data_IF_940113845808
#
_entry.id   IF_940113845808
#
_cell.length_a   1.000
_cell.length_b   1.000
_cell.length_c   1.000
_cell.angle_alpha   90.00
_cell.angle_beta   90.00
_cell.angle_gamma   90.00
#
_symmetry.space_group_name_H-M   'P 1'
#
loop_
_entity.id
_entity.type
_entity.pdbx_description
1 polymer ?
#
# COMPACT_ATOMS: atom_id res chain seq x y z
N UNK A 1 -17.13 9.78 -36.05
CA UNK A 1 -16.76 10.73 -34.96
C UNK A 1 -17.52 10.80 -33.84
N UNK A 2 -18.13 9.59 -33.41
CA UNK A 2 -19.18 9.03 -32.84
C UNK A 2 -19.25 9.22 -31.26
N UNK A 3 -20.34 10.50 -30.61
CA UNK A 3 -20.79 10.60 -29.41
C UNK A 3 -20.94 9.57 -28.37
N UNK A 4 -19.60 9.27 -27.70
CA UNK A 4 -19.56 8.07 -26.89
C UNK A 4 -20.70 9.31 -25.32
N UNK A 5 -22.03 8.64 -25.65
CA UNK A 5 -22.52 8.70 -24.53
C UNK A 5 -22.33 9.77 -23.67
N UNK A 6 -23.10 10.94 -23.58
CA UNK A 6 -22.99 11.95 -22.08
C UNK A 6 -23.65 10.79 -21.20
N UNK A 7 -22.95 10.65 -20.02
CA UNK A 7 -23.57 9.79 -19.36
C UNK A 7 -24.70 10.20 -18.00
N UNK A 8 -25.67 10.51 -18.45
CA UNK A 8 -26.73 11.01 -17.26
C UNK A 8 -26.56 10.95 -16.32
N UNK A 9 -26.62 12.38 -15.24
CA UNK A 9 -26.22 12.14 -13.80
C UNK A 9 -27.61 11.05 -13.34
N UNK A 10 -26.40 9.61 -12.45
CA UNK A 10 -26.90 8.67 -11.86
C UNK A 10 -27.23 7.20 -13.05
N UNK A 11 -26.34 7.48 -13.88
CA UNK A 11 -26.19 6.63 -15.16
C UNK A 11 -25.02 5.84 -14.60
N UNK A 12 -24.81 4.80 -15.15
CA UNK A 12 -24.04 3.73 -14.99
C UNK A 12 -23.11 3.55 -16.21
N UNK A 13 -22.25 3.57 -16.13
CA UNK A 13 -20.80 3.34 -17.00
C UNK A 13 -20.87 2.24 -17.80
N UNK A 14 -21.27 2.40 -18.83
CA UNK A 14 -20.91 1.03 -20.20
C UNK A 14 -19.29 0.65 -19.76
N UNK A 15 -19.11 -1.08 -19.15
CA UNK A 15 -17.98 -1.49 -19.37
C UNK A 15 -17.89 -1.73 -21.05
N UNK A 16 -16.33 -1.21 -21.52
CA UNK A 16 -16.11 -1.56 -23.03
C UNK A 16 -14.93 -3.05 -22.77
N UNK A 17 -15.67 -4.08 -23.30
CA UNK A 17 -15.05 -4.98 -22.98
C UNK A 17 -14.24 -5.55 -24.85
N UNK A 18 -13.08 -5.61 -24.26
CA UNK A 18 -12.17 -6.26 -25.68
C UNK A 18 -11.68 -7.68 -25.38
N UNK A 19 -11.30 -8.33 -26.25
CA UNK A 19 -10.85 -10.09 -26.57
C UNK A 19 -9.57 -9.99 -26.83
N UNK A 20 -8.45 -10.51 -25.73
CA UNK A 20 -7.60 -10.44 -25.86
C UNK A 20 -6.85 -12.12 -27.03
N UNK A 21 -6.16 -11.07 -27.78
CA UNK A 21 -5.98 -12.23 -28.77
C UNK A 21 -4.33 -12.50 -28.86
N UNK A 22 -3.56 -11.49 -28.86
CA UNK A 22 -2.34 -12.12 -27.85
C UNK A 22 -1.91 -13.30 -27.05
N UNK A 23 -0.88 -13.71 -27.61
CA UNK A 23 -0.93 -15.05 -26.97
C UNK A 23 -0.68 -14.84 -25.53
N UNK A 24 0.42 -13.73 -24.75
CA UNK A 24 0.63 -13.60 -23.55
C UNK A 24 -0.71 -12.80 -22.79
N UNK A 25 -1.48 -11.92 -23.29
CA UNK A 25 -2.38 -11.52 -22.96
C UNK A 25 -3.84 -12.79 -23.02
N UNK A 26 -3.79 -13.73 -23.45
CA UNK A 26 -4.86 -14.42 -23.82
C UNK A 26 -4.14 -15.87 -22.14
N UNK A 27 -3.32 -16.04 -21.82
CA UNK A 27 -2.73 -16.66 -21.37
C UNK A 27 -3.21 -16.00 -19.87
N UNK A 28 -3.04 -14.69 -19.64
CA UNK A 28 -3.10 -13.99 -18.49
C UNK A 28 -4.34 -14.15 -18.47
N UNK A 29 -5.41 -13.72 -19.13
CA UNK A 29 -6.62 -13.59 -19.33
C UNK A 29 -7.16 -15.04 -18.43
N UNK A 30 -6.75 -16.66 -18.95
CA UNK A 30 -6.85 -17.82 -19.28
C UNK A 30 -6.75 -17.94 -17.04
N UNK A 31 -5.82 -17.88 -17.20
CA UNK A 31 -5.19 -17.65 -15.29
C UNK A 31 -6.23 -16.76 -14.47
N UNK A 32 -6.48 -15.90 -15.30
CA UNK A 32 -7.61 -14.90 -14.33
C UNK A 32 -9.05 -15.47 -14.39
N UNK A 33 -9.76 -16.25 -15.23
CA UNK A 33 -10.58 -17.24 -15.36
C UNK A 33 -10.52 -18.33 -14.41
N UNK A 34 -9.35 -19.13 -14.79
CA UNK A 34 -9.01 -19.86 -13.93
C UNK A 34 -9.28 -19.62 -12.25
N UNK A 35 -8.51 -18.75 -11.65
CA UNK A 35 -8.47 -18.28 -10.23
C UNK A 35 -9.91 -17.75 -9.73
N UNK A 36 -10.72 -17.06 -10.73
CA UNK A 36 -12.09 -16.58 -10.46
C UNK A 36 -12.82 -17.50 -10.20
N UNK A 37 -12.85 -19.02 -10.99
CA UNK A 37 -13.22 -19.94 -10.91
C UNK A 37 -13.26 -20.71 -9.28
N UNK A 38 -11.67 -20.76 -9.16
CA UNK A 38 -11.14 -20.99 -7.71
C UNK A 38 -12.13 -20.77 -6.59
N UNK A 39 -11.82 -19.15 -6.57
CA UNK A 39 -12.30 -18.15 -5.61
C UNK A 39 -14.08 -18.50 -5.69
N UNK A 40 -14.19 -18.95 -4.48
CA UNK A 40 -15.63 -18.88 -3.92
C UNK A 40 -15.64 -18.22 -3.29
N UNK A 41 -15.40 -16.86 -3.00
CA UNK A 41 -15.58 -15.89 -2.35
C UNK A 41 -14.83 -14.92 -2.41
N UNK A 42 -14.51 -13.45 -1.36
CA UNK A 42 -13.76 -12.88 -1.70
C UNK A 42 -13.56 -12.69 0.08
N UNK A 43 -12.62 -12.00 0.21
CA UNK A 43 -12.14 -11.63 1.82
C UNK A 43 -11.76 -9.68 1.59
N UNK A 44 -12.57 -9.17 2.68
CA UNK A 44 -12.22 -7.61 2.57
C UNK A 44 -11.36 -7.40 3.81
N UNK A 45 -10.59 -6.70 3.59
CA UNK A 45 -9.49 -6.06 4.52
C UNK A 45 -9.83 -4.50 4.97
N UNK A 46 -10.94 -3.64 4.46
CA UNK A 46 -10.98 -2.81 4.61
C UNK A 46 -10.17 -1.76 3.46
N UNK A 47 -10.39 0.01 3.42
CA UNK A 47 -9.65 0.74 3.23
C UNK A 47 -8.40 0.86 2.77
N UNK A 48 -7.60 1.69 2.30
CA UNK A 48 -6.52 1.75 1.80
C UNK A 48 -6.69 3.08 0.85
N UNK A 49 -5.40 4.08 1.03
CA UNK A 49 -5.75 5.37 0.72
C UNK A 49 -4.25 5.86 -0.28
N UNK A 50 -4.79 6.95 -1.03
CA UNK A 50 -3.09 6.95 -2.04
C UNK A 50 -3.39 8.21 -2.53
N UNK A 51 -3.13 9.32 -3.59
CA UNK A 51 -3.31 9.81 -4.27
C UNK A 51 -3.05 10.27 -5.36
N UNK A 52 -4.11 10.83 -6.59
CA UNK A 52 -4.31 11.08 -7.55
C UNK A 52 -4.16 12.31 -7.91
N UNK A 53 -3.62 12.77 -9.11
CA UNK A 53 -3.74 13.83 -10.00
C UNK A 53 -4.40 13.94 -11.39
N UNK A 54 -4.82 14.90 -11.28
CA UNK A 54 -5.64 15.44 -12.67
C UNK A 54 -5.27 16.79 -13.19
N UNK A 55 -4.29 16.95 -14.38
CA UNK A 55 -4.42 18.04 -14.96
C UNK A 55 -5.25 19.14 -15.77
N UNK A 56 -5.52 19.90 -16.68
CA UNK A 56 -5.98 20.50 -17.31
C UNK A 56 -6.31 19.45 -18.35
N UNK A 57 -5.15 18.98 -19.55
CA UNK A 57 -5.44 18.01 -20.35
C UNK A 57 -5.76 16.72 -20.11
N UNK A 58 -5.84 16.51 -18.97
CA UNK A 58 -5.97 14.89 -18.94
C UNK A 58 -7.37 14.24 -19.19
N UNK A 59 -8.33 15.02 -19.39
CA UNK A 59 -10.03 15.11 -19.13
C UNK A 59 -10.59 14.38 -18.15
N UNK A 60 -11.11 13.15 -17.84
CA UNK A 60 -11.20 12.65 -16.97
C UNK A 60 -10.38 11.43 -16.29
N UNK A 61 -9.69 11.56 -16.74
CA UNK A 61 -8.23 10.73 -15.95
C UNK A 61 -7.63 11.22 -14.62
N UNK A 62 -7.04 10.80 -14.39
CA UNK A 62 -6.59 10.75 -12.83
C UNK A 62 -5.39 10.01 -12.90
N UNK A 63 -3.90 10.59 -12.72
CA UNK A 63 -2.70 9.88 -12.71
C UNK A 63 -2.50 9.61 -10.82
N UNK A 64 -2.15 8.29 -10.57
CA UNK A 64 -2.21 7.98 -9.50
C UNK A 64 -0.21 8.81 -9.20
N UNK A 65 -0.16 9.48 -8.06
CA UNK A 65 1.51 10.52 -7.65
C UNK A 65 1.57 9.42 -6.71
N UNK A 66 0.61 9.11 -5.73
CA UNK A 66 1.31 8.34 -4.47
C UNK A 66 0.00 6.71 -4.79
N UNK A 67 0.87 6.23 -3.67
CA UNK A 67 0.54 4.84 -4.17
C UNK A 67 -0.60 4.49 -3.00
N UNK A 68 -1.63 3.76 -3.79
CA UNK A 68 -2.88 3.88 -2.93
C UNK A 68 -2.62 2.51 -2.15
N UNK A 69 -1.78 2.27 -1.10
CA UNK A 69 -1.56 1.75 -0.11
C UNK A 69 -1.23 2.23 1.51
N UNK A 70 -1.85 3.11 1.30
CA UNK A 70 -1.58 4.01 3.01
C UNK A 70 -2.76 2.82 3.80
N UNK A 71 -2.82 3.31 4.95
CA UNK A 71 -3.43 2.83 6.27
C UNK A 71 -4.02 3.43 6.74
N UNK A 72 -4.23 4.83 6.44
CA UNK A 72 -5.36 5.74 6.93
C UNK A 72 -5.49 7.07 5.76
N UNK A 73 -6.51 7.83 5.50
CA UNK A 73 -5.85 9.28 4.84
C UNK A 73 -5.24 10.17 5.30
N UNK A 74 -4.51 10.59 6.61
CA UNK A 74 -3.48 11.19 7.18
C UNK A 74 -2.17 10.76 6.46
N UNK A 75 -2.12 9.45 6.29
CA UNK A 75 -0.70 9.16 5.52
C UNK A 75 -0.68 9.57 4.56
N UNK A 76 -1.74 9.36 3.43
CA UNK A 76 -1.80 9.93 2.33
C UNK A 76 -1.48 11.29 2.30
N UNK A 77 -1.87 12.21 2.92
CA UNK A 77 -2.21 13.43 2.78
C UNK A 77 -0.44 13.63 3.16
N UNK A 78 0.37 13.01 3.81
CA UNK A 78 1.95 13.40 4.87
C UNK A 78 2.40 12.57 3.19
N UNK A 79 2.35 11.94 2.37
CA UNK A 79 2.98 11.42 1.18
C UNK A 79 2.59 12.78 0.26
N UNK A 80 1.32 13.06 -0.02
CA UNK A 80 1.44 14.57 -0.76
C UNK A 80 2.13 15.44 -0.33
N UNK A 81 2.08 15.65 1.19
CA UNK A 81 3.01 16.76 1.59
C UNK A 81 4.57 16.52 0.88
N UNK A 82 4.94 15.08 1.60
CA UNK A 82 6.07 15.15 1.03
C UNK A 82 6.75 15.20 -0.71
N UNK A 83 5.87 15.17 -1.66
CA UNK A 83 5.96 14.74 -2.82
C UNK A 83 5.57 16.35 -3.06
N UNK A 84 5.00 17.44 -2.87
CA UNK A 84 4.97 18.77 -3.02
C UNK A 84 6.21 19.45 -2.60
N UNK A 85 6.61 19.16 -1.44
CA UNK A 85 7.98 19.91 -0.75
C UNK A 85 9.09 19.11 -1.69
N UNK A 86 9.26 17.91 -2.03
CA UNK A 86 10.23 17.60 -2.46
C UNK A 86 10.40 18.23 -4.26
N UNK A 87 9.07 18.62 -4.83
CA UNK A 87 9.31 19.13 -6.04
C UNK A 87 8.91 20.83 -5.88
N UNK A 88 8.95 20.75 -4.84
CA UNK A 88 9.49 22.92 -4.55
C UNK A 88 10.60 22.70 -4.28
N UNK A 89 11.19 21.96 -3.66
CA UNK A 89 13.19 21.95 -3.85
C UNK A 89 13.69 21.60 -5.02
N UNK A 90 13.47 20.50 -5.67
CA UNK A 90 14.26 19.93 -6.71
C UNK A 90 13.70 20.07 -7.86
N UNK A 91 12.24 20.85 -8.15
CA UNK A 91 11.78 20.70 -9.30
C UNK A 91 11.23 22.21 -9.77
N UNK A 92 11.20 22.91 -8.87
CA UNK A 92 10.30 24.23 -8.71
C UNK A 92 11.60 25.44 -9.94
N UNK A 93 11.25 25.88 -11.01
CA UNK A 93 11.94 26.63 -11.50
C UNK A 93 12.08 28.12 -11.64
N UNK A 94 10.90 28.21 -10.48
CA UNK A 94 10.76 29.88 -10.06
C UNK A 94 10.61 29.93 -8.94
N UNK A 95 10.79 31.08 -8.25
CA UNK A 95 10.17 31.30 -6.88
C UNK A 95 8.46 31.53 -6.88
N UNK A 96 7.60 31.99 -8.25
CA UNK A 96 6.53 31.89 -8.26
C UNK A 96 5.80 30.26 -7.71
N UNK A 97 6.55 29.51 -8.58
CA UNK A 97 6.42 28.02 -8.39
C UNK A 97 6.52 27.35 -7.22
N UNK A 98 7.69 27.52 -6.81
CA UNK A 98 8.28 27.17 -5.21
C UNK A 98 6.80 27.87 -4.30
N UNK A 99 6.67 28.89 -4.50
CA UNK A 99 5.60 29.53 -3.41
C UNK A 99 4.48 28.84 -3.39
N UNK A 100 3.98 28.88 -4.97
CA UNK A 100 2.80 27.99 -4.73
C UNK A 100 2.46 26.62 -4.10
N UNK A 101 3.63 26.04 -4.45
CA UNK A 101 3.54 24.20 -3.93
C UNK A 101 4.19 24.86 -2.48
N UNK A 102 5.14 25.41 -1.87
CA UNK A 102 5.12 25.46 -0.16
C UNK A 102 3.33 25.99 0.47
N UNK A 103 2.70 26.79 -0.39
CA UNK A 103 1.85 27.17 0.41
C UNK A 103 1.00 25.84 0.29
N UNK A 104 0.67 25.19 -0.53
CA UNK A 104 0.11 24.08 -0.57
C UNK A 104 0.26 22.70 0.58
N UNK A 105 1.91 22.96 0.85
CA UNK A 105 2.67 21.84 1.92
C UNK A 105 1.92 22.57 2.67
N UNK A 106 2.16 24.11 3.52
CA UNK A 106 1.42 24.31 4.88
C UNK A 106 0.28 24.07 4.83
N UNK A 107 -0.84 23.54 3.80
CA UNK A 107 -2.13 23.60 3.77
C UNK A 107 -2.05 22.68 4.79
N UNK A 108 -1.61 21.70 4.41
CA UNK A 108 -1.44 20.05 4.56
C UNK A 108 -0.43 19.69 5.92
N UNK A 109 0.10 20.53 6.11
CA UNK A 109 0.35 20.63 7.54
C UNK A 109 -0.63 20.90 8.57
N UNK A 110 -1.19 21.78 7.92
CA UNK A 110 -2.82 22.47 9.47
C UNK A 110 -3.96 21.60 8.83
N UNK A 111 -4.17 21.35 8.24
CA UNK A 111 -6.04 21.43 7.60
C UNK A 111 -6.02 19.63 7.25
N UNK A 112 -6.92 19.11 7.67
CA UNK A 112 -6.94 17.62 6.39
C UNK A 112 -7.61 17.61 5.17
N UNK A 113 -7.09 18.30 4.50
CA UNK A 113 -7.03 18.57 3.21
C UNK A 113 -7.28 17.29 2.37
N UNK A 114 -8.36 17.19 1.52
CA UNK A 114 -8.68 15.61 0.64
C UNK A 114 -8.78 15.78 -0.55
N UNK A 115 -8.43 17.22 -0.91
CA UNK A 115 -8.38 17.78 -2.68
C UNK A 115 -8.18 19.45 -2.51
N UNK A 116 -6.83 19.28 -3.05
CA UNK A 116 -6.41 20.82 -3.51
C UNK A 116 -5.77 20.90 -5.11
N UNK A 117 -5.63 21.79 -4.99
CA UNK A 117 -5.25 22.52 -6.44
C UNK A 117 -4.03 23.30 -6.36
N UNK A 118 -3.01 23.05 -7.20
CA UNK A 118 -1.68 23.63 -7.11
C UNK A 118 -1.05 23.58 -8.82
N UNK A 119 -1.00 24.97 -9.24
CA UNK A 119 -0.44 25.04 -10.70
C UNK A 119 -1.50 24.52 -11.22
N UNK A 120 -2.98 24.34 -11.40
CA UNK A 120 -3.83 24.20 -12.28
C UNK A 120 -3.62 22.36 -12.40
N UNK A 121 -2.65 21.92 -11.73
CA UNK A 121 -2.88 20.30 -11.16
C UNK A 121 -4.09 20.10 -10.01
N UNK A 122 -4.98 19.14 -10.05
CA UNK A 122 -5.73 18.89 -8.93
C UNK A 122 -5.38 17.74 -8.39
N UNK A 123 -4.94 17.66 -6.98
CA UNK A 123 -4.43 16.60 -6.57
C UNK A 123 -5.78 15.59 -5.46
N UNK A 124 -6.19 15.02 -5.46
CA UNK A 124 -6.95 13.73 -4.14
C UNK A 124 -6.27 13.16 -3.60
N UNK A 125 -7.24 13.17 -2.44
CA UNK A 125 -6.75 11.53 -1.43
C UNK A 125 -7.74 10.79 -2.33
N UNK A 126 -7.49 9.54 -2.82
CA UNK A 126 -8.41 8.38 -3.11
C UNK A 126 -8.33 7.48 -2.27
N UNK A 127 -9.36 6.56 -2.36
CA UNK A 127 -9.40 5.59 -1.19
C UNK A 127 -9.78 4.06 -2.19
N UNK A 128 -9.35 3.17 -1.61
CA UNK A 128 -9.34 1.83 -2.75
C UNK A 128 -10.22 0.95 -1.36
N UNK A 129 -11.04 0.14 -1.65
CA UNK A 129 -11.29 -1.48 -0.88
C UNK A 129 -10.11 -1.97 -0.80
N UNK A 130 -9.34 -2.66 -0.03
CA UNK A 130 -8.18 -4.07 0.27
C UNK A 130 -9.24 -5.15 0.27
N UNK A 131 -9.28 -6.30 -1.32
CA UNK A 131 -9.89 -7.76 -0.60
C UNK A 131 -8.74 -8.45 -1.69
N UNK A 132 -8.73 -10.10 -1.56
CA UNK A 132 -8.42 -10.97 -2.05
C UNK A 132 -9.54 -12.11 -2.47
N UNK A 133 -8.84 -12.96 -3.35
CA UNK A 133 -9.94 -14.04 -3.33
C UNK A 133 -10.08 -15.00 -2.69
N UNK A 134 -10.99 -15.71 -2.13
CA UNK A 134 -10.48 -16.94 -1.17
C UNK A 134 -11.67 -18.08 -1.57
N UNK A 135 -11.36 -19.26 -1.63
CA UNK A 135 -11.64 -20.41 -1.78
C UNK A 135 -11.51 -21.61 -0.83
N UNK A 136 -11.72 -23.24 -1.02
CA UNK A 136 -11.51 -23.68 -0.37
C UNK A 136 -9.82 -24.04 0.27
N UNK A 137 -8.79 -23.99 -0.78
CA UNK A 137 -7.77 -23.88 -0.76
C UNK A 137 -7.02 -22.79 0.41
N UNK A 138 -8.33 -21.62 0.87
CA UNK A 138 -7.40 -20.39 1.35
C UNK A 138 -7.55 -19.11 0.52
N UNK A 139 -6.63 -18.30 0.95
CA UNK A 139 -6.52 -16.64 0.07
C UNK A 139 -5.81 -17.04 -1.13
N UNK A 140 -6.25 -16.34 -2.53
CA UNK A 140 -5.33 -16.64 -3.92
C UNK A 140 -3.93 -16.20 -3.60
N UNK A 141 -3.43 -17.07 -4.52
CA UNK A 141 -2.03 -17.21 -4.72
C UNK A 141 -1.37 -16.11 -5.12
N UNK A 142 -0.47 -16.14 -5.79
CA UNK A 142 0.22 -15.29 -6.99
C UNK A 142 -0.44 -16.26 -8.39
N UNK A 143 -0.39 -15.31 -9.09
CA UNK A 143 -0.56 -16.55 -10.83
C UNK A 143 0.53 -16.86 -11.41
N UNK A 144 0.26 -17.61 -12.03
CA UNK A 144 1.86 -17.84 -12.87
C UNK A 144 2.17 -17.26 -13.81
N UNK A 145 0.89 -15.60 -14.42
CA UNK A 145 1.47 -15.22 -15.24
C UNK A 145 1.69 -13.33 -14.40
N UNK A 146 1.37 -13.24 -13.04
CA UNK A 146 1.98 -12.34 -12.57
C UNK A 146 2.99 -11.65 -12.61
N UNK A 147 3.53 -10.70 -12.91
CA UNK A 147 5.17 -9.92 -13.21
C UNK A 147 6.21 -10.74 -11.73
N UNK A 148 6.59 -11.20 -11.96
CA UNK A 148 7.81 -11.67 -11.37
C UNK A 148 9.35 -11.70 -11.67
N UNK A 149 9.95 -11.24 -11.02
CA UNK A 149 11.57 -11.28 -11.99
C UNK A 149 11.90 -12.50 -12.00
N UNK A 150 12.60 -12.12 -13.72
CA UNK A 150 13.42 -13.96 -13.92
C UNK A 150 14.59 -13.92 -13.38
N UNK A 151 15.34 -13.19 -12.39
CA UNK A 151 16.35 -13.18 -11.38
C UNK A 151 16.14 -12.76 -10.57
N UNK A 152 15.69 -13.23 -9.03
CA UNK A 152 15.83 -12.78 -8.04
C UNK A 152 16.75 -12.40 -7.25
N UNK A 153 16.62 -11.12 -6.95
CA UNK A 153 17.72 -10.40 -5.71
C UNK A 153 16.69 -10.31 -4.96
N UNK A 154 17.63 -10.75 -3.71
CA UNK A 154 17.67 -11.21 -2.58
C UNK A 154 18.43 -10.15 -1.47
N UNK A 155 19.04 -8.99 -2.44
CA UNK A 155 20.16 -7.99 -1.29
C UNK A 155 18.72 -7.16 -0.32
N UNK A 156 18.91 -7.13 0.74
CA UNK A 156 18.15 -6.08 1.67
C UNK A 156 18.34 -4.63 1.24
N UNK A 157 19.04 -4.33 0.35
CA UNK A 157 19.08 -2.93 -0.38
C UNK A 157 18.73 -3.06 -1.56
N UNK A 158 18.38 -3.95 -2.04
CA UNK A 158 17.54 -4.03 -3.97
C UNK A 158 16.08 -3.26 -3.71
N UNK A 159 16.00 -2.51 -5.28
CA UNK A 159 14.81 -1.67 -5.50
C UNK A 159 13.70 -2.81 -5.66
N UNK A 160 12.85 -2.55 -4.82
CA UNK A 160 11.77 -3.10 -4.78
C UNK A 160 10.59 -2.53 -5.87
N UNK A 161 9.63 -2.99 -6.73
CA UNK A 161 9.37 -2.48 -8.10
C UNK A 161 7.61 -1.79 -6.80
N UNK A 162 7.75 -0.67 -7.87
CA UNK A 162 7.14 0.67 -6.84
C UNK A 162 5.35 0.16 -7.56
N UNK A 163 4.80 0.25 -6.55
CA UNK A 163 3.14 -0.13 -6.23
C UNK A 163 2.57 1.24 -7.34
N UNK A 164 1.98 0.98 -7.94
CA UNK A 164 0.63 2.12 -8.79
C UNK A 164 1.62 2.98 -9.85
N UNK A 165 3.33 2.80 -9.99
CA UNK A 165 4.03 3.82 -11.39
C UNK A 165 3.18 3.54 -11.96
N UNK A 166 3.61 4.95 -12.85
CA UNK A 166 2.77 5.52 -14.04
C UNK A 166 1.10 4.91 -14.15
N UNK A 167 0.53 4.61 -13.31
CA UNK A 167 -1.29 4.29 -13.17
C UNK A 167 -2.07 5.72 -13.73
N UNK A 168 -2.50 5.53 -14.44
CA UNK A 168 -3.45 5.85 -14.91
C UNK A 168 -5.01 5.52 -14.70
N UNK A 169 -5.49 5.99 -13.59
CA UNK A 169 -7.49 5.91 -13.56
C UNK A 169 -7.81 5.91 -14.62
N UNK A 170 -8.53 5.47 -15.50
CA UNK A 170 -9.65 5.64 -16.43
C UNK A 170 -10.30 4.81 -16.53
N UNK A 171 -11.83 5.50 -16.21
CA UNK A 171 -12.73 4.66 -16.36
C UNK A 171 -13.70 3.82 -17.68
N UNK A 172 -12.91 4.34 -18.86
CA UNK A 172 -13.51 3.86 -19.90
C UNK A 172 -12.03 3.03 -20.48
N UNK A 173 -11.02 2.69 -20.16
CA UNK A 173 -10.21 1.79 -20.33
C UNK A 173 -11.13 0.54 -20.68
N UNK A 174 -10.48 -0.18 -22.35
CA UNK A 174 -11.02 -1.31 -22.04
C UNK A 174 -10.88 -2.54 -21.48
N UNK A 175 -11.58 -3.51 -20.82
CA UNK A 175 -11.34 -4.50 -20.00
C UNK A 175 -10.80 -5.36 -20.66
N UNK A 176 -10.81 -6.59 -20.27
CA UNK A 176 -10.39 -7.56 -20.27
C UNK A 176 -12.06 -8.53 -20.24
N UNK A 177 -12.27 -9.89 -20.82
CA UNK A 177 -13.42 -10.56 -20.02
C UNK A 177 -13.61 -10.69 -18.53
N UNK A 178 -12.75 -11.40 -17.98
CA UNK A 178 -12.35 -11.71 -16.46
C UNK A 178 -12.28 -10.25 -15.74
N UNK A 179 -11.27 -9.01 -16.00
CA UNK A 179 -11.88 -8.12 -15.71
C UNK A 179 -13.11 -7.71 -15.87
N UNK A 180 -13.72 -7.46 -16.74
CA UNK A 180 -15.18 -6.96 -16.77
C UNK A 180 -16.05 -7.41 -15.66
N UNK A 181 -16.14 -8.50 -15.83
CA UNK A 181 -17.02 -9.81 -15.00
C UNK A 181 -16.85 -9.23 -13.70
N UNK A 182 -15.08 -8.99 -13.50
CA UNK A 182 -14.89 -8.82 -11.64
C UNK A 182 -15.33 -7.63 -11.18
N UNK A 183 -15.67 -6.48 -12.01
CA UNK A 183 -15.90 -5.37 -12.23
C UNK A 183 -17.46 -5.33 -11.99
N UNK A 184 -17.98 -5.89 -12.64
CA UNK A 184 -19.24 -6.21 -12.82
C UNK A 184 -20.22 -6.98 -11.52
N UNK A 185 -19.66 -7.71 -11.16
CA UNK A 185 -19.90 -8.37 -9.98
C UNK A 185 -19.22 -7.50 -8.28
N UNK A 186 -18.60 -6.94 -8.59
CA UNK A 186 -17.74 -5.85 -7.58
C UNK A 186 -18.80 -4.21 -7.35
N UNK A 187 -19.76 -3.89 -8.26
CA UNK A 187 -20.14 -2.16 -8.92
C UNK A 187 -21.61 -2.44 -7.59
N UNK A 188 -22.13 -3.31 -7.26
CA UNK A 188 -22.44 -3.18 -5.83
C UNK A 188 -22.32 -3.67 -4.81
N UNK A 189 -20.78 -3.83 -4.51
CA UNK A 189 -20.08 -4.06 -3.44
C UNK A 189 -20.61 -3.14 -2.20
N UNK A 190 -20.86 -3.45 -0.70
CA UNK A 190 -21.11 -2.57 0.38
C UNK A 190 -20.37 -3.57 1.50
N UNK A 191 -20.12 -2.99 2.38
CA UNK A 191 -19.76 -3.65 4.17
C UNK A 191 -21.07 -4.17 4.58
N UNK A 192 -21.76 -5.42 4.49
CA UNK A 192 -23.11 -5.84 4.90
C UNK A 192 -23.12 -6.99 6.17
N UNK A 193 -21.42 -7.36 6.66
CA UNK A 193 -21.38 -8.22 8.00
C UNK A 193 -21.21 -7.00 9.19
N UNK A 194 -21.33 -7.57 10.65
CA UNK A 194 -21.82 -7.14 11.54
C UNK A 194 -20.18 -6.56 12.48
N UNK A 195 -19.27 -7.37 11.58
CA UNK A 195 -17.89 -7.24 11.82
C UNK A 195 -17.74 -5.77 11.50
N UNK A 196 -18.04 -5.20 10.70
CA UNK A 196 -18.20 -3.80 9.89
C UNK A 196 -18.33 -2.97 10.75
N UNK A 197 -18.15 -1.71 11.17
CA UNK A 197 -18.78 -0.54 11.84
C UNK A 197 -20.03 0.27 11.74
N UNK A 198 -20.87 0.47 11.93
CA UNK A 198 -22.18 0.55 11.50
C UNK A 198 -21.99 2.38 10.54
N UNK A 199 -20.95 2.91 11.00
CA UNK A 199 -21.01 4.05 10.56
C UNK A 199 -20.29 3.82 8.67
N UNK A 200 -19.01 2.98 9.09
CA UNK A 200 -18.42 1.75 7.82
C UNK A 200 -19.22 1.71 6.78
N UNK A 201 -20.92 1.20 7.44
CA UNK A 201 -21.78 0.14 6.74
C UNK A 201 -22.58 1.37 5.99
N UNK A 202 -23.02 2.40 6.80
CA UNK A 202 -23.78 3.23 6.11
C UNK A 202 -22.81 4.20 5.27
N UNK A 203 -21.85 4.55 5.42
CA UNK A 203 -21.24 5.33 4.68
C UNK A 203 -20.81 4.39 3.28
N UNK A 204 -20.31 3.06 3.49
CA UNK A 204 -20.74 1.79 2.24
C UNK A 204 -21.40 2.18 1.27
N UNK A 205 -22.70 1.91 1.69
CA UNK A 205 -24.30 2.30 1.34
C UNK A 205 -24.21 3.04 0.89
N UNK A 206 -24.02 4.55 0.93
CA UNK A 206 -24.43 5.85 0.15
C UNK A 206 -23.47 6.05 -0.82
N UNK A 207 -22.21 5.22 -0.38
CA UNK A 207 -20.86 5.32 -1.86
C UNK A 207 -21.88 4.86 -3.33
N UNK A 208 -22.62 3.68 -3.28
CA UNK A 208 -23.28 2.62 -4.22
C UNK A 208 -24.05 4.00 -5.09
N UNK A 209 -24.35 5.02 -4.51
CA UNK A 209 -25.15 6.20 -4.91
C UNK A 209 -24.30 7.32 -5.58
N UNK A 210 -23.40 7.73 -4.61
CA UNK A 210 -22.64 9.04 -5.46
C UNK A 210 -21.41 8.44 -5.90
N UNK A 211 -20.84 7.17 -5.88
CA UNK A 211 -19.87 6.71 -6.56
C UNK A 211 -20.43 5.15 -6.97
N UNK A 212 -21.43 5.18 -8.55
CA UNK A 212 -21.61 3.53 -8.48
C UNK A 212 -20.39 3.18 -9.48
N UNK A 213 -20.04 3.69 -10.04
CA UNK A 213 -18.65 2.90 -10.74
C UNK A 213 -17.56 2.46 -9.58
N UNK A 214 -16.80 1.29 -10.43
CA UNK A 214 -15.92 0.73 -10.07
C UNK A 214 -14.51 0.81 -11.20
N UNK A 215 -13.68 1.13 -10.19
CA UNK A 215 -12.12 0.48 -10.99
C UNK A 215 -11.27 -0.78 -10.43
N UNK A 216 -10.55 -1.03 -10.87
CA UNK A 216 -9.80 -2.60 -10.51
C UNK A 216 -8.13 -1.81 -11.04
N UNK A 217 -7.86 -1.54 -9.43
CA UNK A 217 -5.97 -1.05 -9.45
C UNK A 217 -5.10 -2.42 -9.75
N UNK A 218 -4.53 -2.16 -10.68
CA UNK A 218 -3.25 -3.42 -10.47
C UNK A 218 -3.00 -4.67 -9.34
N UNK A 219 -3.11 -5.70 -9.53
CA UNK A 219 -3.03 -6.45 -8.28
C UNK A 219 -1.32 -6.17 -7.56
N UNK A 220 -1.18 -6.90 -6.25
CA UNK A 220 -0.43 -6.31 -5.49
C UNK A 220 -0.34 -7.72 -4.37
N UNK A 221 0.94 -7.58 -3.46
CA UNK A 221 1.40 -8.89 -3.00
C UNK A 221 1.44 -8.58 -1.03
N UNK A 222 1.30 -9.47 -0.72
CA UNK A 222 1.73 -9.46 0.97
C UNK A 222 1.28 -10.69 1.65
N UNK A 223 2.03 -10.96 2.31
CA UNK A 223 2.66 -11.78 3.75
C UNK A 223 1.10 -11.70 4.49
N UNK A 224 0.73 -13.15 4.39
CA UNK A 224 -0.38 -13.35 5.14
C UNK A 224 0.01 -14.47 5.86
N UNK A 225 -0.22 -14.85 7.33
CA UNK A 225 -0.44 -15.75 7.72
C UNK A 225 -1.81 -16.17 8.43
N UNK A 226 -1.60 -17.33 9.01
CA UNK A 226 -2.92 -18.42 8.97
C UNK A 226 -2.87 -18.35 10.94
N UNK A 227 -4.05 -17.58 11.14
CA UNK A 227 -4.43 -17.50 12.56
C UNK A 227 -5.92 -18.47 12.40
N UNK A 228 -6.41 -19.37 13.28
CA UNK A 228 -7.66 -19.83 13.19
C UNK A 228 -8.76 -18.73 13.69
N UNK A 229 -9.99 -18.62 13.05
CA UNK A 229 -10.30 -19.46 11.53
C UNK A 229 -10.10 -18.79 10.61
N UNK A 230 -8.85 -18.10 10.17
CA UNK A 230 -8.74 -16.95 8.90
C UNK A 230 -7.14 -16.83 8.33
N UNK A 231 -7.46 -15.47 8.21
CA UNK A 231 -5.59 -15.13 7.62
C UNK A 231 -5.50 -14.02 8.06
N UNK A 232 -4.56 -13.76 8.37
CA UNK A 232 -4.41 -12.13 8.91
C UNK A 232 -3.03 -11.83 7.93
N UNK A 233 -2.86 -10.30 7.60
CA UNK A 233 -2.13 -9.88 7.41
C UNK A 233 -1.01 -10.12 7.95
N UNK A 234 0.41 -10.22 7.35
CA UNK A 234 1.63 -10.19 8.16
C UNK A 234 3.22 -9.01 7.70
N UNK A 235 2.65 -8.30 6.43
CA UNK A 235 3.43 -7.84 5.77
C UNK A 235 2.32 -6.12 5.66
N UNK A 236 3.42 -5.28 4.78
CA UNK A 236 2.50 -4.38 3.84
C UNK A 236 2.32 -4.75 2.71
N UNK A 237 1.42 -4.42 1.30
CA UNK A 237 1.94 -4.21 0.00
C UNK A 237 2.91 -4.64 -0.95
N UNK A 238 3.03 -4.94 -1.39
CA UNK A 238 4.50 -5.28 -2.38
C UNK A 238 3.93 -5.23 -4.01
N UNK A 239 4.99 -4.85 -4.91
CA UNK A 239 4.63 -4.84 -6.18
C UNK A 239 4.70 -5.75 -7.07
N UNK A 240 5.97 -6.53 -6.51
CA UNK A 240 5.70 -8.32 -6.87
C UNK A 240 5.51 -9.10 -5.48
N UNK A 241 5.35 -10.64 -6.48
CA UNK A 241 5.37 -11.72 -5.33
C UNK A 241 6.90 -12.14 -4.69
N UNK A 242 7.72 -11.29 -5.69
CA UNK A 242 9.40 -11.57 -4.84
C UNK A 242 9.63 -10.75 -4.10
N UNK A 243 9.00 -9.52 -4.32
CA UNK A 243 9.38 -8.26 -2.62
C UNK A 243 8.15 -8.86 -1.74
N UNK A 244 7.32 -9.52 -1.74
CA UNK A 244 6.66 -9.89 -0.63
C UNK A 244 7.67 -11.35 -0.07
N UNK A 245 8.20 -12.71 -0.65
CA UNK A 245 9.31 -13.20 -0.82
C UNK A 245 10.08 -12.55 0.28
N UNK A 246 10.86 -11.65 0.07
CA UNK A 246 12.19 -11.07 0.55
C UNK A 246 11.26 -9.58 1.66
N UNK A 247 10.44 -9.72 2.11
CA UNK A 247 10.06 -9.59 2.71
C UNK A 247 9.93 -10.53 3.94
N UNK A 248 8.98 -11.68 3.21
CA UNK A 248 9.06 -12.81 4.10
C UNK A 248 10.30 -13.58 4.82
N UNK A 249 11.61 -13.35 3.70
CA UNK A 249 12.72 -13.89 4.58
C UNK A 249 13.32 -13.03 5.53
N UNK A 250 12.96 -11.65 5.09
CA UNK A 250 14.05 -11.07 6.15
C UNK A 250 12.68 -11.10 7.40
N UNK A 251 11.46 -11.07 7.50
CA UNK A 251 10.86 -11.73 8.94
C UNK A 251 11.50 -12.73 9.34
N UNK A 252 11.75 -14.11 8.48
CA UNK A 252 11.88 -14.93 9.42
C UNK A 252 13.34 -15.10 9.58
N UNK A 253 14.35 -14.28 9.49
CA UNK A 253 15.74 -15.02 9.35
C UNK A 253 15.85 -13.51 10.63
N UNK A 254 15.32 -12.20 10.90
CA UNK A 254 15.41 -10.72 11.10
C UNK A 254 14.49 -10.58 12.39
N UNK A 255 13.27 -10.71 12.05
CA UNK A 255 12.59 -9.91 12.95
C UNK A 255 11.72 -11.05 13.54
N UNK A 256 11.33 -12.01 13.27
CA UNK A 256 10.60 -13.19 13.65
C UNK A 256 11.59 -13.37 15.26
N UNK A 257 12.70 -14.03 14.92
CA UNK A 257 13.79 -14.51 15.86
C UNK A 257 14.10 -13.50 16.87
N UNK A 258 14.18 -11.82 16.90
CA UNK A 258 14.06 -10.58 17.48
C UNK A 258 13.09 -10.54 18.36
N UNK A 259 11.94 -10.54 17.96
CA UNK A 259 10.76 -10.87 18.48
C UNK A 259 10.13 -11.32 19.30
N UNK A 260 10.83 -12.79 19.51
CA UNK A 260 10.86 -14.15 20.23
C UNK A 260 11.97 -14.33 21.44
N UNK A 261 12.89 -13.50 20.89
CA UNK A 261 13.73 -13.52 22.47
C UNK A 261 15.17 -14.63 22.07
N UNK A 262 15.09 -14.89 20.59
CA UNK A 262 15.91 -15.62 20.81
C UNK A 262 17.79 -15.16 19.90
N UNK A 263 17.57 -14.18 18.96
CA UNK A 263 18.20 -13.20 19.17
C UNK A 263 18.27 -11.55 19.59
N UNK A 264 19.11 -11.42 20.78
CA UNK A 264 19.23 -10.40 21.73
C UNK A 264 19.09 -8.79 20.38
N UNK A 265 18.35 -8.04 21.33
CA UNK A 265 18.24 -6.86 20.27
C UNK A 265 19.45 -6.00 19.77
N UNK A 266 20.29 -6.15 20.74
CA UNK A 266 21.45 -5.43 21.08
C UNK A 266 22.51 -6.22 19.85
N UNK A 267 21.74 -7.15 19.57
CA UNK A 267 23.05 -7.55 18.24
C UNK A 267 22.95 -6.51 17.11
N UNK A 268 24.16 -6.56 16.23
CA UNK A 268 24.55 -6.02 15.37
C UNK A 268 23.44 -6.23 14.32
N UNK A 269 22.90 -5.43 13.45
CA UNK A 269 22.33 -5.24 11.98
C UNK A 269 22.42 -6.60 11.54
N UNK A 270 23.64 -7.26 10.98
CA UNK A 270 23.85 -8.04 10.41
C UNK A 270 23.75 -9.81 10.81
N UNK A 271 23.43 -9.91 12.30
CA UNK A 271 23.40 -10.83 12.94
C UNK A 271 21.43 -11.06 12.82
N UNK A 272 21.93 -12.49 12.21
CA UNK A 272 20.33 -12.95 12.28
C UNK A 272 20.42 -14.52 12.04
N UNK A 273 18.98 -15.33 11.74
CA UNK A 273 18.94 -16.54 12.31
C UNK A 273 19.95 -17.59 11.32
N UNK A 274 20.45 -16.93 10.05
CA UNK A 274 21.76 -17.52 9.29
C UNK A 274 22.77 -17.52 9.89
N UNK A 275 23.42 -16.53 10.43
CA UNK A 275 24.31 -16.29 11.11
C UNK A 275 24.64 -16.87 12.65
N UNK A 276 23.62 -17.06 13.29
CA UNK A 276 23.67 -17.78 14.33
C UNK A 276 24.08 -19.03 14.38
N UNK A 277 22.88 -19.69 13.50
CA UNK A 277 23.36 -21.21 13.11
C UNK A 277 24.65 -21.41 12.36
N UNK A 278 25.38 -20.51 11.80
CA UNK A 278 26.55 -20.59 11.19
C UNK A 278 27.66 -20.51 12.13
N UNK A 279 27.42 -19.73 13.43
CA UNK A 279 28.36 -19.65 14.66
C UNK A 279 28.55 -21.17 15.06
N UNK A 280 27.61 -21.62 15.59
CA UNK A 280 27.49 -23.02 15.96
C UNK A 280 26.77 -24.17 15.58
N UNK A 281 27.36 -24.57 14.22
CA UNK A 281 27.58 -25.64 13.55
C UNK A 281 26.90 -27.28 14.20
N UNK A 282 27.82 -27.21 15.37
CA UNK A 282 27.77 -28.30 16.10
C UNK A 282 26.63 -28.93 16.82
N UNK A 283 25.77 -27.89 17.74
CA UNK A 283 24.49 -27.73 18.23
C UNK A 283 24.17 -26.25 18.51
N UNK A 284 23.34 -26.11 16.99
CA UNK A 284 22.53 -25.24 16.65
C UNK A 284 21.55 -24.98 17.89
N UNK A 285 21.12 -23.77 18.17
CA UNK A 285 19.19 -23.74 18.36
C UNK A 285 18.37 -24.26 17.39
N UNK A 286 17.41 -24.67 17.69
CA UNK A 286 16.70 -25.54 17.21
C UNK A 286 15.27 -24.72 16.58
N UNK A 287 14.72 -23.94 17.25
CA UNK A 287 14.53 -22.51 16.61
C UNK A 287 14.65 -21.38 15.56
N UNK A 288 16.01 -21.21 15.79
CA UNK A 288 16.61 -20.73 15.02
C UNK A 288 17.61 -21.33 13.19
N UNK A 289 17.96 -22.51 13.47
CA UNK A 289 17.63 -23.36 12.68
C UNK A 289 16.64 -23.70 11.56
N UNK A 290 15.50 -23.94 12.14
CA UNK A 290 14.40 -23.60 11.53
C UNK A 290 13.69 -22.23 10.78
N UNK A 291 14.10 -21.39 11.16
CA UNK A 291 14.03 -20.64 10.64
C UNK A 291 14.65 -19.92 9.97
N UNK A 292 16.13 -20.13 9.61
CA UNK A 292 17.07 -20.26 8.80
C UNK A 292 16.75 -21.03 7.53
N UNK A 293 16.42 -22.70 7.69
CA UNK A 293 16.18 -23.36 6.62
C UNK A 293 15.11 -23.39 5.93
N UNK A 294 14.02 -22.44 7.09
CA UNK A 294 12.57 -22.26 6.00
C UNK A 294 12.76 -20.97 5.05
N UNK A 295 13.48 -20.09 5.46
CA UNK A 295 14.37 -18.73 4.94
C UNK A 295 14.88 -19.02 3.15
N UNK A 296 15.89 -20.47 3.37
CA UNK A 296 16.70 -21.39 2.78
C UNK A 296 15.87 -21.67 1.79
N UNK A 297 14.71 -22.52 2.07
CA UNK A 297 13.88 -23.07 1.21
C UNK A 297 13.09 -21.98 0.22
N UNK A 298 12.47 -20.89 1.18
CA UNK A 298 11.46 -20.32 0.13
C UNK A 298 12.65 -19.29 -0.76
N UNK A 299 14.02 -19.20 -0.54
CA UNK A 299 14.65 -18.60 -1.52
C UNK A 299 14.73 -19.62 -2.73
N UNK A 300 15.12 -20.63 -2.66
CA UNK A 300 15.62 -21.91 -3.46
C UNK A 300 14.07 -22.30 -4.52
N UNK A 301 13.31 -22.01 -4.20
CA UNK A 301 12.05 -23.29 -4.73
C UNK A 301 11.21 -21.62 -5.19
N UNK A 302 11.43 -20.89 -4.69
CA UNK A 302 10.52 -19.30 -4.84
C UNK A 302 9.48 -19.41 -4.14
N UNK A 303 9.10 -20.20 -3.06
CA UNK A 303 7.81 -20.66 -2.31
C UNK A 303 6.73 -19.87 -2.52
N UNK A 304 5.22 -19.42 -2.01
CA UNK A 304 4.40 -18.66 -2.07
C UNK A 304 3.56 -19.02 -1.04
N UNK A 305 3.99 -20.16 -0.19
CA UNK A 305 3.45 -20.48 0.89
C UNK A 305 4.72 -21.55 1.65
N UNK A 306 4.55 -21.64 2.93
CA UNK A 306 5.56 -22.63 4.01
C UNK A 306 5.35 -22.24 5.48
N UNK A 307 5.29 -23.60 6.10
CA UNK A 307 4.88 -23.69 7.66
C UNK A 307 6.32 -23.79 8.59
N UNK A 308 6.05 -22.89 9.67
CA UNK A 308 7.50 -22.75 10.22
C UNK A 308 7.04 -22.58 11.64
N UNK A 309 7.71 -23.65 12.48
CA UNK A 309 6.26 -23.65 14.25
C UNK A 309 5.37 -23.09 14.23
N UNK A 310 4.81 -24.14 13.35
CA UNK A 310 3.35 -24.05 13.72
C UNK A 310 2.43 -22.92 13.18
N UNK A 311 3.47 -21.88 12.50
CA UNK A 311 2.33 -20.75 11.40
C UNK A 311 2.75 -20.84 10.19
N UNK A 312 1.26 -20.97 9.18
CA UNK A 312 1.95 -21.10 7.54
C UNK A 312 1.73 -19.87 7.46
N UNK A 313 2.53 -18.98 6.73
CA UNK A 313 3.05 -18.16 6.23
C UNK A 313 2.61 -18.63 4.30
N UNK A 314 1.52 -17.42 3.76
CA UNK A 314 1.46 -17.09 2.29
C UNK A 314 1.52 -16.16 1.88
N UNK A 315 2.23 -15.66 0.34
CA UNK A 315 2.03 -14.85 -0.24
C UNK A 315 0.74 -14.65 -0.69
N UNK A 316 -0.64 -13.90 -0.72
CA UNK A 316 -1.87 -13.77 -1.25
C UNK A 316 -1.52 -12.21 -2.17
N UNK A 317 -2.02 -12.66 -3.12
CA UNK A 317 -2.74 -11.98 -4.22
C UNK A 317 -3.79 -11.27 -4.00
N UNK A 318 -3.40 -9.38 -3.55
CA UNK A 318 -4.54 -8.99 -3.27
C UNK A 318 -4.96 -7.83 -4.27
N UNK A 319 -5.82 -7.19 -4.49
CA UNK A 319 -6.64 -6.52 -5.22
C UNK A 319 -7.39 -5.00 -4.46
N UNK A 320 -7.20 -4.20 -5.18
CA UNK A 320 -7.64 -2.98 -4.68
C UNK A 320 -8.84 -2.64 -5.84
N UNK A 321 -9.92 -2.23 -5.05
CA UNK A 321 -11.62 -1.11 -5.57
C UNK A 321 -11.31 -0.18 -5.60
N UNK A 322 -11.23 1.18 -6.28
CA UNK A 322 -11.94 2.39 -6.43
C UNK A 322 -13.04 2.31 -6.72
N UNK A 323 -13.72 3.07 -6.10
CA UNK A 323 -15.26 3.49 -6.45
C UNK A 323 -15.16 4.70 -7.52
N UNK A 324 -16.14 4.75 -8.15
CA UNK A 324 -15.72 6.41 -9.22
C UNK A 324 -17.38 6.83 -9.29
N UNK A 325 -17.26 8.68 -8.98
CA UNK A 325 -18.62 9.11 -9.22
C UNK A 325 -18.42 10.06 -10.41
N UNK A 326 -19.33 11.12 -10.76
CA UNK A 326 -19.30 12.26 -12.16
C UNK A 326 -17.97 12.83 -11.80
N UNK A 327 -17.41 13.13 -10.63
CA UNK A 327 -15.89 13.98 -10.56
C UNK A 327 -14.98 13.15 -10.05
N UNK A 328 -14.64 11.91 -10.60
CA UNK A 328 -13.90 10.97 -10.57
C UNK A 328 -13.92 10.42 -9.21
N UNK A 329 -12.54 9.60 -8.91
CA UNK A 329 -12.51 8.42 -7.69
C UNK A 329 -13.30 9.14 -6.51
N UNK A 330 -13.35 8.12 -5.47
CA UNK A 330 -13.77 8.22 -4.38
C UNK A 330 -12.71 8.84 -3.47
N UNK A 331 -12.91 10.19 -2.71
CA UNK A 331 -11.89 10.26 -1.90
C UNK A 331 -12.24 9.44 -0.67
N UNK A 332 -12.00 9.94 1.06
CA UNK A 332 -12.03 8.83 2.53
C UNK A 332 -13.59 9.81 2.64
N UNK A 333 -13.93 8.64 3.63
CA UNK A 333 -15.61 8.53 3.71
C UNK A 333 -15.54 9.15 5.39
N UNK A 334 -16.49 9.84 6.00
CA UNK A 334 -16.59 10.27 7.10
C UNK A 334 -16.32 9.32 8.63
N UNK A 335 -16.29 8.08 7.71
CA UNK A 335 -16.50 6.95 8.66
C UNK A 335 -14.52 5.98 8.80
N UNK A 336 -14.04 7.15 7.51
CA UNK A 336 -12.44 6.15 7.84
C UNK A 336 -11.45 7.27 8.61
N UNK A 337 -10.83 6.63 9.69
CA UNK A 337 -10.20 7.21 10.84
C UNK A 337 -8.52 7.66 10.56
N UNK A 338 -8.16 9.17 10.82
CA UNK A 338 -6.80 9.20 10.77
C UNK A 338 -5.84 8.66 11.89
N UNK A 339 -5.10 8.18 11.96
CA UNK A 339 -4.11 7.89 12.73
C UNK A 339 -3.49 9.06 13.66
N UNK A 340 -2.95 9.91 13.07
CA UNK A 340 -2.19 11.15 13.31
C UNK A 340 -2.93 12.46 13.42
N UNK A 341 -3.00 13.44 13.45
CA UNK A 341 -2.71 14.35 12.92
C UNK A 341 -1.90 15.36 12.04
N UNK A 342 -2.94 16.17 11.12
CA UNK A 342 -1.96 17.49 10.34
C UNK A 342 -0.52 17.77 11.18
N UNK A 343 0.34 17.42 10.91
CA UNK A 343 1.56 18.49 11.28
C UNK A 343 2.90 18.55 10.00
N UNK A 344 3.87 19.33 10.35
CA UNK A 344 5.00 19.73 9.87
C UNK A 344 5.96 17.94 9.99
N UNK A 345 6.22 17.99 8.85
CA UNK A 345 6.83 16.82 8.24
C UNK A 345 8.12 16.87 7.93
N UNK A 346 8.53 18.05 7.36
CA UNK A 346 9.66 18.45 7.05
C UNK A 346 10.15 19.71 7.23
N UNK A 347 11.54 19.91 7.25
CA UNK A 347 12.52 20.92 7.73
C UNK A 347 12.05 22.49 6.67
N UNK A 348 11.93 23.32 7.00
CA UNK A 348 11.68 24.64 6.46
C UNK A 348 12.58 25.12 5.35
N UNK A 349 11.51 25.28 3.93
CA UNK A 349 12.07 25.13 2.70
C UNK A 349 11.65 27.11 2.27
N UNK A 350 12.56 27.56 2.02
CA UNK A 350 12.14 29.27 1.56
C UNK A 350 11.79 29.55 0.50
N UNK A 351 11.59 30.16 0.27
CA UNK A 351 11.16 30.53 -1.65
C UNK A 351 12.16 31.08 -2.31
N UNK A 352 13.54 30.99 -2.39
CA UNK A 352 14.50 31.11 -2.74
C UNK A 352 15.60 29.52 -2.44
N UNK A 353 14.93 28.27 -2.06
CA UNK A 353 15.43 26.84 -2.52
C UNK A 353 16.39 26.53 -1.44
N UNK A 354 16.48 27.35 -0.44
CA UNK A 354 17.73 26.92 1.23
C UNK A 354 16.50 26.36 2.07
N UNK A 355 17.36 25.37 2.03
CA UNK A 355 16.74 24.41 3.41
C UNK A 355 17.04 24.47 5.13
N UNK A 356 16.22 24.90 5.53
CA UNK A 356 16.41 25.29 7.38
C UNK A 356 16.30 24.30 8.07
N UNK A 357 17.69 23.66 9.03
CA UNK A 357 17.15 22.74 9.85
C UNK A 357 17.28 22.78 10.82
N UNK A 358 15.98 23.17 11.60
CA UNK A 358 16.25 23.71 13.22
C UNK A 358 17.49 23.18 14.07
N UNK A 359 18.59 24.42 14.17
CA UNK A 359 19.51 23.24 15.17
C UNK A 359 18.51 23.50 16.48
N UNK A 360 18.73 22.53 17.03
CA UNK A 360 18.51 22.09 18.52
C UNK A 360 19.63 22.79 19.25
N UNK A 361 19.48 24.01 19.30
CA UNK A 361 20.00 24.93 20.54
C UNK A 361 20.06 24.22 21.95
N UNK A 362 21.28 23.69 22.08
CA UNK A 362 21.53 23.37 23.61
C UNK A 362 20.59 23.67 24.71
N UNK A 363 20.47 22.88 25.46
CA UNK A 363 20.30 22.43 26.97
C UNK A 363 21.52 22.97 27.59
N UNK A 364 22.32 24.19 27.53
CA UNK A 364 23.55 24.27 28.54
C UNK A 364 22.74 25.65 29.87
N UNK A 365 22.19 25.59 30.79
CA UNK A 365 22.69 26.40 31.65
C UNK A 365 21.26 27.04 32.73
N UNK A 366 21.38 25.89 33.69
CA UNK A 366 21.46 26.54 35.23
C UNK A 366 22.13 25.06 35.61
N UNK A 367 23.35 25.40 36.22
CA UNK A 367 24.29 24.67 37.42
C UNK A 367 23.46 25.41 38.42
N UNK A 368 22.79 24.73 39.19
CA UNK A 368 22.06 25.40 40.51
C UNK A 368 22.69 24.04 41.59
N UNK A 369 23.46 24.58 42.23
CA UNK A 369 24.43 23.09 43.10
C UNK A 369 23.76 23.32 44.56
N UNK A 370 23.04 22.55 44.14
CA UNK A 370 22.38 21.73 46.08
C UNK A 370 23.32 20.72 46.98
N UNK A 371 23.55 21.73 47.97
CA UNK A 371 24.72 20.76 48.53
C UNK A 371 23.91 19.76 49.15
N UNK A 372 24.15 18.77 49.19
CA UNK A 372 23.65 17.95 50.30
C UNK A 372 24.98 17.41 51.17
N UNK A 373 24.46 17.46 52.77
CA UNK A 373 25.57 16.96 54.01
C UNK A 373 25.59 15.70 54.43
N UNK A 374 26.34 15.03 53.72
CA UNK A 374 26.96 13.85 54.58
C UNK A 374 26.42 13.99 56.22
N UNK A 375 25.56 12.72 56.42
CA UNK A 375 25.36 12.25 57.73
C UNK A 375 24.59 11.09 57.57
N UNK A 376 25.89 10.06 58.04
CA UNK A 376 25.05 8.99 58.25
C UNK A 376 25.30 8.62 60.27
N UNK A 377 24.91 7.56 60.75
CA UNK A 377 25.55 6.47 60.30
C UNK A 377 24.84 5.12 60.22
#
# INVERSE_FOLDING_TARGET
MDDLGDVRPGGMRPVVVRIPVEPVEAAVEADAIDAAVRAGDIAVRGPVFGVAAQGPDDGQRWRVVVPVSSGCPQMARDSLNSLLWFRAKDEAQDRAERRALLAAVGRLERERVNELTVLGTRYRVVRAEEYAGVGPNGIELPRPTDPDPLAPDWSRGGSDVEIDDGLVLDPDAPLTPAQAAERLALRGFSYSGYEFPDDARRDSRRALATHPDVLLLPATFMVVERKRPGWQPASSLHGSPHDARKTLDFSLVWWDPRSRGLIPPEAGYEADARTHVAENPDSPDEELAAYAQAADRLRADRLNELEVLGTVYRIGRIRRLVRWGPDGPEGPRPSDRNRQEPDRIHPFLDEDGNVHFEHEEGEEGEASPRHYPLEGP
#
